data_IF_638781302200
#
_entry.id   IF_638781302200
#
_cell.length_a   1.000
_cell.length_b   1.000
_cell.length_c   1.000
_cell.angle_alpha   90.00
_cell.angle_beta   90.00
_cell.angle_gamma   90.00
#
_symmetry.space_group_name_H-M   'P 1'
#
loop_
_entity.id
_entity.type
_entity.pdbx_description
1 polymer ?
#
# COMPACT_ATOMS: atom_id res chain seq x y z
N UNK A 1 -35.03 -2.36 -6.47
CA UNK A 1 -34.99 -3.11 -7.50
C UNK A 1 -34.90 -1.97 -8.70
N UNK A 2 -33.11 -1.91 -8.43
CA UNK A 2 -32.56 -1.11 -10.19
C UNK A 2 -31.16 -1.77 -10.03
N UNK A 3 -31.10 -2.61 -10.27
CA UNK A 3 -29.95 -3.95 -10.92
C UNK A 3 -30.50 -3.51 -12.35
N UNK A 4 -28.98 -3.66 -12.98
CA UNK A 4 -28.84 -4.10 -14.21
C UNK A 4 -29.10 -2.64 -15.72
N UNK A 5 -28.15 -1.62 -15.89
CA UNK A 5 -27.63 -1.83 -17.33
C UNK A 5 -26.59 -0.21 -17.51
N UNK A 6 -25.54 -0.75 -17.39
CA UNK A 6 -24.55 -0.10 -18.63
C UNK A 6 -23.66 -1.39 -18.75
N UNK A 7 -23.76 -1.97 -19.66
CA UNK A 7 -22.74 -2.98 -20.11
C UNK A 7 -21.45 -2.25 -20.56
N UNK A 8 -20.48 -2.17 -19.17
CA UNK A 8 -19.38 -1.78 -19.12
C UNK A 8 -18.69 -3.33 -19.02
N UNK A 9 -18.76 -4.17 -19.93
CA UNK A 9 -18.40 -5.44 -19.35
C UNK A 9 -16.97 -5.74 -21.15
N UNK A 10 -15.92 -5.21 -20.22
CA UNK A 10 -14.65 -5.07 -20.55
C UNK A 10 -14.08 -3.54 -20.98
N UNK A 11 -14.22 -2.65 -20.69
CA UNK A 11 -13.92 -1.60 -20.11
C UNK A 11 -13.59 -0.90 -19.18
N UNK A 12 -12.49 0.24 -19.12
CA UNK A 12 -11.63 0.24 -17.56
C UNK A 12 -12.80 1.91 -17.02
N UNK A 13 -13.18 1.43 -15.82
CA UNK A 13 -14.43 2.48 -15.31
C UNK A 13 -13.36 3.38 -14.52
N UNK A 14 -13.18 5.34 -15.10
CA UNK A 14 -12.97 5.51 -13.80
C UNK A 14 -13.58 6.93 -13.04
N UNK A 15 -13.99 6.91 -12.07
CA UNK A 15 -14.87 8.19 -11.40
C UNK A 15 -13.76 9.03 -10.91
N UNK A 16 -14.39 10.41 -10.88
CA UNK A 16 -13.85 11.70 -11.08
C UNK A 16 -14.69 12.33 -9.88
N UNK A 17 -14.18 13.01 -9.32
CA UNK A 17 -14.67 13.83 -8.00
C UNK A 17 -14.23 15.16 -9.00
N UNK A 18 -15.03 16.35 -9.39
CA UNK A 18 -15.08 17.59 -10.27
C UNK A 18 -15.08 18.42 -9.47
N UNK A 19 -14.48 19.22 -8.51
CA UNK A 19 -14.76 21.17 -7.91
C UNK A 19 -14.52 21.86 -9.38
N UNK A 20 -15.96 21.77 -9.68
CA UNK A 20 -16.31 23.30 -10.81
C UNK A 20 -17.80 23.46 -10.44
N UNK A 21 -18.54 24.40 -11.36
CA UNK A 21 -19.68 24.73 -10.81
C UNK A 21 -20.81 23.47 -11.93
N UNK A 22 -21.69 23.15 -11.47
CA UNK A 22 -22.43 22.73 -12.27
C UNK A 22 -22.68 22.26 -13.69
N UNK A 23 -22.36 23.75 -14.46
CA UNK A 23 -22.89 24.22 -15.51
C UNK A 23 -21.38 23.56 -16.84
N UNK A 24 -20.53 23.65 -15.79
CA UNK A 24 -19.28 23.27 -16.37
C UNK A 24 -19.03 22.16 -16.42
N UNK A 25 -19.49 21.33 -15.61
CA UNK A 25 -19.08 19.60 -15.29
C UNK A 25 -19.09 18.76 -16.38
N UNK A 26 -20.08 18.67 -17.18
CA UNK A 26 -20.37 18.05 -18.75
C UNK A 26 -19.31 18.41 -19.68
N UNK A 27 -18.53 19.51 -19.63
CA UNK A 27 -17.61 19.95 -20.41
C UNK A 27 -16.05 19.48 -19.71
N UNK A 28 -16.11 19.82 -18.38
CA UNK A 28 -14.82 19.27 -18.08
C UNK A 28 -14.68 17.71 -17.97
N UNK A 29 -15.82 17.20 -17.83
CA UNK A 29 -15.75 15.16 -18.10
C UNK A 29 -15.14 15.31 -19.74
N UNK A 30 -15.84 15.30 -20.62
CA UNK A 30 -15.29 15.52 -21.83
C UNK A 30 -14.17 15.86 -21.66
N UNK A 31 -13.56 16.33 -21.61
CA UNK A 31 -12.02 17.21 -21.70
C UNK A 31 -10.97 16.28 -21.01
N UNK A 32 -11.32 15.55 -19.91
CA UNK A 32 -11.02 14.50 -19.46
C UNK A 32 -10.98 13.16 -19.81
N UNK A 33 -11.98 13.05 -20.60
CA UNK A 33 -11.85 11.48 -21.50
C UNK A 33 -11.36 11.82 -22.56
N UNK A 34 -11.16 12.98 -23.35
CA UNK A 34 -10.39 13.01 -24.80
C UNK A 34 -8.78 13.21 -24.31
N UNK A 35 -8.61 14.32 -22.93
CA UNK A 35 -7.21 14.39 -22.66
C UNK A 35 -6.33 12.63 -22.70
N UNK A 36 -7.05 11.90 -21.41
CA UNK A 36 -6.25 10.89 -21.19
C UNK A 36 -6.30 9.52 -22.80
N UNK A 37 -6.34 9.58 -23.56
CA UNK A 37 -7.21 9.11 -25.16
C UNK A 37 -6.31 9.95 -25.94
N UNK A 38 -6.57 10.35 -26.56
CA UNK A 38 -6.76 11.19 -27.89
C UNK A 38 -5.97 12.74 -28.00
N UNK A 39 -5.63 13.22 -26.63
CA UNK A 39 -4.96 14.66 -26.56
C UNK A 39 -5.41 15.41 -27.60
N UNK A 40 -6.60 15.49 -28.00
CA UNK A 40 -7.10 16.31 -29.14
C UNK A 40 -8.44 16.91 -28.80
N UNK A 41 -8.63 18.51 -29.21
CA UNK A 41 -10.10 18.72 -29.57
C UNK A 41 -11.01 18.11 -30.06
N UNK A 42 -12.17 17.69 -29.38
CA UNK A 42 -13.47 16.90 -30.21
C UNK A 42 -13.34 16.36 -31.35
N UNK A 43 -13.78 18.49 -31.85
CA UNK A 43 -14.00 18.23 -33.35
C UNK A 43 -12.69 17.86 -34.28
N UNK A 44 -11.22 17.95 -33.79
CA UNK A 44 -10.35 17.05 -34.59
C UNK A 44 -10.58 15.85 -34.56
N UNK A 45 -11.01 15.02 -34.00
CA UNK A 45 -10.98 13.50 -33.95
C UNK A 45 -11.81 13.13 -35.01
N UNK A 46 -11.70 12.93 -36.14
CA UNK A 46 -12.83 12.75 -37.50
C UNK A 46 -12.45 11.67 -37.74
N UNK A 47 -11.80 10.70 -37.44
CA UNK A 47 -12.06 8.98 -38.09
C UNK A 47 -13.19 8.56 -36.98
N UNK A 48 -14.27 7.90 -37.63
CA UNK A 48 -15.12 7.25 -36.45
C UNK A 48 -14.51 5.62 -35.93
N UNK A 49 -13.19 5.38 -36.39
CA UNK A 49 -12.45 4.25 -35.48
C UNK A 49 -12.22 4.52 -34.35
N UNK A 50 -11.28 5.59 -34.51
CA UNK A 50 -10.51 6.24 -33.44
C UNK A 50 -11.89 6.58 -32.37
N UNK A 51 -12.69 7.45 -32.70
CA UNK A 51 -14.27 7.90 -31.61
C UNK A 51 -14.08 6.49 -31.13
N UNK A 52 -14.81 6.05 -31.85
CA UNK A 52 -15.36 4.33 -31.39
C UNK A 52 -14.15 3.59 -29.87
N UNK A 53 -13.21 3.23 -30.80
CA UNK A 53 -12.24 2.56 -29.99
C UNK A 53 -11.39 2.79 -28.92
N UNK A 54 -10.32 4.23 -29.29
CA UNK A 54 -9.68 5.14 -28.52
C UNK A 54 -9.81 6.07 -27.67
N UNK A 55 -11.13 7.41 -27.87
CA UNK A 55 -12.02 8.35 -27.37
C UNK A 55 -12.40 7.63 -25.93
N UNK A 56 -12.17 8.14 -24.95
CA UNK A 56 -12.77 8.05 -23.79
C UNK A 56 -14.40 8.36 -23.75
N UNK A 57 -14.69 7.59 -23.13
CA UNK A 57 -16.67 8.21 -22.96
C UNK A 57 -16.96 8.84 -21.58
N UNK A 58 -17.74 9.76 -21.52
CA UNK A 58 -18.37 10.12 -20.66
C UNK A 58 -19.35 9.16 -20.00
N UNK A 59 -19.74 8.13 -19.21
CA UNK A 59 -21.17 7.52 -19.36
C UNK A 59 -22.10 8.39 -18.26
N UNK A 60 -21.41 9.23 -17.47
CA UNK A 60 -22.72 9.87 -16.62
C UNK A 60 -21.83 11.00 -15.84
N UNK A 61 -22.36 11.96 -15.66
CA UNK A 61 -22.16 13.20 -14.97
C UNK A 61 -22.82 13.66 -14.09
N UNK A 62 -23.15 13.36 -12.31
CA UNK A 62 -24.16 13.80 -11.29
C UNK A 62 -23.70 15.02 -10.87
N UNK A 63 -24.31 16.22 -10.64
CA UNK A 63 -23.98 17.01 -9.98
C UNK A 63 -24.80 16.77 -8.34
N UNK A 64 -24.10 17.13 -7.49
CA UNK A 64 -24.91 17.19 -5.99
C UNK A 64 -24.03 18.56 -5.30
N UNK A 65 -25.05 19.06 -3.76
CA UNK A 65 -24.21 20.19 -3.04
C UNK A 65 -22.97 19.75 -2.81
N UNK A 66 -22.11 20.83 -3.53
CA UNK A 66 -20.53 20.98 -2.98
C UNK A 66 -19.71 20.57 -4.34
N UNK A 67 -19.99 19.49 -4.95
CA UNK A 67 -19.45 18.88 -6.32
C UNK A 67 -20.05 18.13 -7.43
N UNK A 68 -19.39 17.50 -8.63
CA UNK A 68 -20.06 16.72 -9.58
C UNK A 68 -19.20 15.56 -9.31
N UNK A 69 -19.85 14.75 -9.88
CA UNK A 69 -18.93 13.64 -10.40
C UNK A 69 -18.91 12.73 -11.54
N UNK A 70 -17.91 12.40 -12.24
CA UNK A 70 -17.79 12.44 -13.59
C UNK A 70 -17.74 10.34 -14.05
N UNK A 71 -18.12 9.88 -14.34
CA UNK A 71 -17.97 8.37 -15.01
C UNK A 71 -17.48 8.26 -16.29
N UNK A 72 -16.50 7.75 -16.07
CA UNK A 72 -15.80 8.09 -17.56
C UNK A 72 -14.75 6.33 -17.73
N UNK A 73 -15.18 6.04 -19.02
CA UNK A 73 -15.07 4.33 -19.92
C UNK A 73 -14.12 4.89 -20.84
N UNK A 74 -12.82 3.59 -20.68
CA UNK A 74 -11.63 4.06 -21.45
C UNK A 74 -11.39 2.06 -22.20
N UNK A 75 -11.04 2.09 -23.26
CA UNK A 75 -10.42 0.97 -23.58
C UNK A 75 -9.48 0.54 -23.13
N UNK A 76 -9.34 -0.88 -22.44
CA UNK A 76 -8.35 -1.78 -21.39
C UNK A 76 -7.04 -1.41 -21.91
N UNK A 77 -7.04 -2.15 -23.48
CA UNK A 77 -5.93 -2.01 -24.26
C UNK A 77 -5.19 -0.92 -24.01
N UNK A 78 -5.80 0.07 -24.23
CA UNK A 78 -4.85 1.51 -23.63
C UNK A 78 -3.53 2.00 -22.82
N UNK A 79 -3.92 1.05 -21.48
CA UNK A 79 -2.60 0.52 -21.24
C UNK A 79 -1.84 -0.46 -21.34
N UNK A 80 -1.97 -1.03 -22.31
CA UNK A 80 -1.05 -2.19 -22.57
C UNK A 80 -0.69 -3.20 -21.58
N UNK A 81 -1.63 -3.48 -20.28
CA UNK A 81 -1.26 -4.19 -19.21
C UNK A 81 -0.33 -3.94 -18.52
N UNK A 82 0.17 -2.48 -18.83
CA UNK A 82 1.16 -2.14 -17.60
C UNK A 82 0.56 -0.78 -16.79
N UNK A 83 1.29 -1.18 -15.25
CA UNK A 83 0.40 -0.32 -14.46
C UNK A 83 0.32 1.10 -14.19
N UNK A 84 1.77 1.45 -14.95
CA UNK A 84 2.64 2.95 -15.49
C UNK A 84 1.23 3.37 -16.48
N UNK A 85 1.29 2.38 -17.51
CA UNK A 85 0.24 3.41 -18.51
C UNK A 85 -1.32 3.20 -17.76
N UNK A 86 -1.70 2.07 -17.11
CA UNK A 86 -2.98 2.30 -16.20
C UNK A 86 -3.15 3.73 -15.76
N UNK A 87 -2.14 4.19 -14.69
CA UNK A 87 -1.80 4.89 -13.89
C UNK A 87 -1.98 6.12 -14.88
N UNK A 88 -1.16 6.49 -16.33
CA UNK A 88 -1.28 7.44 -17.19
C UNK A 88 -2.60 7.71 -17.40
N UNK A 89 -3.55 6.69 -18.04
CA UNK A 89 -5.05 6.64 -18.47
C UNK A 89 -5.92 6.82 -17.33
N UNK A 90 -5.70 6.30 -16.18
CA UNK A 90 -6.20 6.82 -15.24
C UNK A 90 -6.52 8.40 -14.71
N UNK A 91 -4.93 9.33 -14.60
CA UNK A 91 -4.60 10.10 -13.86
C UNK A 91 -3.05 10.52 -14.04
N UNK A 92 -2.97 10.74 -15.41
CA UNK A 92 -1.97 11.34 -16.48
C UNK A 92 -2.03 12.65 -16.49
N UNK A 93 -2.13 13.39 -18.08
CA UNK A 93 -2.52 14.95 -18.23
C UNK A 93 -3.42 15.26 -16.81
N UNK A 94 -4.40 14.94 -16.84
CA UNK A 94 -5.45 15.39 -15.87
C UNK A 94 -4.48 15.71 -14.35
N UNK A 95 -4.11 15.10 -13.89
CA UNK A 95 -3.64 15.35 -12.83
C UNK A 95 -2.62 16.90 -12.92
N UNK A 96 -2.83 17.49 -13.78
CA UNK A 96 -1.87 18.98 -13.84
C UNK A 96 -3.19 19.90 -13.52
N UNK A 97 -4.89 19.59 -14.14
CA UNK A 97 -5.74 19.99 -13.87
C UNK A 97 -6.78 20.31 -13.16
N UNK A 98 -6.79 21.56 -12.13
CA UNK A 98 -7.47 22.16 -11.10
C UNK A 98 -8.56 21.02 -11.08
N UNK A 99 -9.11 20.76 -9.67
CA UNK A 99 -10.27 20.41 -8.91
C UNK A 99 -10.86 19.02 -9.40
N UNK A 100 -9.74 18.35 -9.85
CA UNK A 100 -9.71 16.55 -10.40
C UNK A 100 -9.19 15.85 -9.27
N UNK A 101 -9.98 14.86 -9.11
CA UNK A 101 -9.69 14.28 -8.13
C UNK A 101 -10.04 12.34 -8.20
N UNK A 102 -9.28 11.23 -8.87
CA UNK A 102 -9.38 10.21 -9.13
C UNK A 102 -10.08 9.44 -7.54
N UNK A 103 -11.53 9.15 -8.26
CA UNK A 103 -11.76 8.66 -6.35
C UNK A 103 -12.16 6.72 -6.70
N UNK A 104 -12.49 6.58 -7.77
CA UNK A 104 -12.65 5.34 -7.91
C UNK A 104 -12.20 4.52 -9.53
N UNK A 105 -11.66 3.15 -9.46
CA UNK A 105 -12.13 2.93 -10.53
C UNK A 105 -12.45 1.22 -10.57
N UNK A 106 -12.59 1.11 -11.86
CA UNK A 106 -12.76 -0.46 -12.00
C UNK A 106 -12.60 -1.05 -13.37
N UNK A 107 -11.58 -2.31 -12.67
CA UNK A 107 -10.95 -3.30 -14.14
C UNK A 107 -11.83 -3.74 -14.71
N UNK A 108 -11.39 -4.56 -15.84
CA UNK A 108 -11.85 -6.05 -16.49
C UNK A 108 -11.77 -6.85 -16.18
N UNK A 109 -11.52 -8.31 -15.70
CA UNK A 109 -11.21 -8.86 -14.63
C UNK A 109 -10.06 -9.71 -15.83
N UNK A 110 -9.78 -9.82 -17.15
CA UNK A 110 -8.41 -9.94 -17.52
C UNK A 110 -7.69 -8.97 -17.40
N UNK A 111 -8.14 -8.03 -17.36
CA UNK A 111 -6.78 -6.71 -17.02
C UNK A 111 -5.99 -6.81 -15.98
N UNK A 112 -6.86 -7.02 -15.11
CA UNK A 112 -7.11 -7.01 -13.02
C UNK A 112 -5.91 -8.39 -13.31
N UNK A 113 -6.47 -9.49 -13.81
CA UNK A 113 -5.27 -10.44 -14.10
C UNK A 113 -3.95 -10.72 -14.28
N UNK A 114 -3.39 -9.24 -15.21
CA UNK A 114 -2.69 -9.26 -15.78
C UNK A 114 -1.15 -9.24 -15.05
N UNK A 115 -1.94 -8.19 -13.55
CA UNK A 115 -1.19 -7.66 -12.01
C UNK A 115 -1.13 -8.90 -11.40
N UNK A 116 0.67 -8.99 -10.82
CA UNK A 116 0.93 -9.86 -9.72
C UNK A 116 0.04 -10.04 -8.52
N UNK A 117 -0.44 -8.79 -8.15
CA UNK A 117 -0.82 -8.92 -6.54
C UNK A 117 -0.01 -9.50 -5.39
N UNK A 118 -0.25 -9.70 -4.50
CA UNK A 118 1.04 -9.90 -3.40
C UNK A 118 1.11 -11.44 -3.59
N UNK A 119 2.37 -11.71 -2.89
CA UNK A 119 3.20 -13.10 -3.32
C UNK A 119 2.82 -13.79 -1.99
N UNK A 120 2.43 -13.34 -1.36
CA UNK A 120 1.62 -14.29 0.54
C UNK A 120 0.20 -13.53 0.50
N UNK A 121 0.09 -12.06 0.24
CA UNK A 121 -1.19 -11.63 1.10
C UNK A 121 -1.32 -11.74 2.37
N UNK A 122 -2.44 -11.61 2.83
CA UNK A 122 -3.02 -11.65 4.30
C UNK A 122 -2.46 -13.07 5.25
N UNK A 123 -2.99 -14.00 4.69
CA UNK A 123 -3.13 -15.65 4.51
C UNK A 123 -1.30 -16.28 4.50
N UNK A 124 -1.09 -15.81 3.58
CA UNK A 124 0.82 -16.17 3.56
C UNK A 124 1.04 -15.74 4.94
N UNK A 125 1.16 -14.17 5.00
CA UNK A 125 2.01 -13.38 5.63
C UNK A 125 1.59 -14.47 7.77
N UNK A 126 0.33 -14.35 7.60
CA UNK A 126 -0.19 -15.42 8.70
C UNK A 126 0.61 -16.85 8.72
N UNK A 127 0.72 -17.11 8.08
CA UNK A 127 1.61 -18.65 8.06
C UNK A 127 3.00 -18.54 8.08
N UNK A 128 3.23 -17.51 7.85
CA UNK A 128 5.32 -16.90 7.86
C UNK A 128 5.31 -16.63 9.38
N UNK A 129 3.89 -15.68 9.71
CA UNK A 129 4.41 -15.75 11.32
C UNK A 129 4.07 -16.84 12.22
N UNK A 130 2.77 -17.57 11.80
CA UNK A 130 2.44 -18.37 13.23
C UNK A 130 1.05 -17.40 13.98
N UNK A 131 1.40 -16.17 13.73
CA UNK A 131 0.45 -15.47 14.53
C UNK A 131 -1.26 -15.31 13.89
N UNK A 132 -2.04 -15.67 14.92
CA UNK A 132 -3.35 -15.45 14.72
C UNK A 132 -4.15 -15.16 15.18
N UNK A 133 -5.39 -13.99 14.98
CA UNK A 133 -6.34 -13.55 16.13
C UNK A 133 -5.89 -12.00 16.42
N UNK A 134 -4.81 -11.73 16.23
CA UNK A 134 -4.09 -10.29 16.32
C UNK A 134 -3.51 -9.39 15.45
N UNK A 135 -3.71 -8.03 15.28
CA UNK A 135 -2.29 -7.59 14.28
C UNK A 135 -0.92 -7.86 14.95
N UNK A 136 -0.35 -8.12 13.87
CA UNK A 136 1.27 -8.40 13.53
C UNK A 136 1.61 -7.10 13.84
N UNK A 137 2.10 -7.03 15.51
CA UNK A 137 3.44 -6.05 15.61
C UNK A 137 4.64 -5.66 14.58
N UNK A 138 4.95 -4.67 14.56
CA UNK A 138 6.35 -4.93 13.52
C UNK A 138 6.78 -3.65 14.53
N UNK A 139 7.86 -3.19 14.19
CA UNK A 139 8.71 -2.05 14.03
C UNK A 139 9.83 -1.81 13.14
N UNK A 140 10.44 -0.47 12.82
CA UNK A 140 11.21 -0.09 12.36
C UNK A 140 12.92 0.05 13.08
N UNK A 141 14.15 -0.48 12.24
CA UNK A 141 15.69 0.01 12.95
C UNK A 141 15.84 1.34 12.92
N UNK A 142 15.44 1.95 14.22
CA UNK A 142 15.85 3.79 14.42
C UNK A 142 16.36 4.28 15.52
N UNK A 143 17.20 5.12 15.59
CA UNK A 143 16.99 6.18 14.71
C UNK A 143 18.31 5.89 13.71
N UNK A 144 17.91 7.03 12.81
CA UNK A 144 19.52 6.75 11.50
C UNK A 144 20.31 6.93 12.05
N UNK A 145 21.58 6.24 11.61
CA UNK A 145 22.70 6.59 12.22
C UNK A 145 23.62 5.79 13.07
N UNK A 146 22.98 4.96 13.42
CA UNK A 146 22.96 3.62 14.14
C UNK A 146 24.42 3.04 13.77
N UNK A 147 25.34 2.19 14.59
CA UNK A 147 26.19 1.30 14.40
C UNK A 147 25.22 0.12 13.90
N UNK A 148 26.28 -0.84 13.31
CA UNK A 148 25.98 -2.11 12.88
C UNK A 148 25.31 -2.79 14.46
N UNK A 149 26.68 -2.77 15.80
CA UNK A 149 26.32 -3.77 16.77
C UNK A 149 24.53 -3.26 17.26
N UNK A 150 24.71 -1.79 17.15
CA UNK A 150 23.13 -1.26 17.78
C UNK A 150 21.82 -1.60 17.19
N UNK A 151 21.94 -1.47 15.81
CA UNK A 151 21.07 -2.22 14.89
C UNK A 151 20.82 -4.03 15.15
N UNK A 152 21.71 -4.27 15.14
CA UNK A 152 21.90 -5.76 15.48
C UNK A 152 21.09 -6.16 16.82
N UNK A 153 21.52 -5.31 17.96
CA UNK A 153 20.90 -5.25 19.12
C UNK A 153 19.33 -5.09 19.28
N UNK A 154 19.07 -3.86 18.26
CA UNK A 154 17.84 -3.20 18.65
C UNK A 154 16.57 -4.67 17.74
N UNK A 155 17.59 -5.08 16.73
CA UNK A 155 16.28 -6.39 16.41
C UNK A 155 16.67 -7.47 16.98
N UNK A 156 17.62 -8.31 17.42
CA UNK A 156 17.22 -8.97 18.50
C UNK A 156 16.63 -9.21 19.78
N UNK A 157 16.39 -7.56 20.13
CA UNK A 157 15.87 -7.63 20.95
C UNK A 157 14.41 -7.28 21.24
N UNK A 158 14.31 -7.11 19.44
CA UNK A 158 12.35 -7.33 19.31
C UNK A 158 11.89 -8.55 19.23
N UNK A 159 12.63 -9.30 18.90
CA UNK A 159 11.97 -10.25 18.20
C UNK A 159 12.43 -11.43 19.76
N UNK A 160 13.20 -11.47 20.75
CA UNK A 160 13.06 -11.86 21.90
C UNK A 160 11.96 -11.43 22.81
N UNK A 161 11.16 -9.90 22.51
CA UNK A 161 10.14 -9.43 22.83
C UNK A 161 8.61 -9.61 22.26
N UNK A 162 8.93 -10.63 21.63
CA UNK A 162 7.87 -11.42 20.47
C UNK A 162 7.10 -10.57 19.65
N UNK A 163 8.35 -9.54 19.16
CA UNK A 163 7.32 -8.80 17.93
C UNK A 163 7.65 -9.82 16.36
N UNK A 164 6.99 -9.51 15.69
CA UNK A 164 6.53 -10.16 14.55
C UNK A 164 7.62 -9.96 13.11
N UNK A 165 7.46 -8.14 13.06
CA UNK A 165 8.25 -8.00 11.66
C UNK A 165 8.87 -6.59 12.66
N UNK A 166 10.25 -7.09 11.89
CA UNK A 166 11.14 -5.65 11.55
C UNK A 166 11.40 -5.39 10.43
N UNK A 167 11.53 -3.84 10.15
CA UNK A 167 12.01 -3.14 8.90
C UNK A 167 12.91 -2.31 9.23
N UNK A 168 13.93 -2.44 8.00
CA UNK A 168 14.64 -1.00 7.77
C UNK A 168 14.03 0.19 7.72
N UNK A 169 14.33 1.30 8.31
CA UNK A 169 14.31 2.46 7.99
C UNK A 169 14.22 2.73 6.67
N UNK A 170 13.23 3.58 5.40
CA UNK A 170 13.28 3.80 4.13
C UNK A 170 14.47 4.56 3.84
N UNK A 171 14.84 5.37 4.39
CA UNK A 171 16.07 6.71 4.42
C UNK A 171 17.19 6.14 4.56
N UNK A 172 17.95 4.43 5.02
CA UNK A 172 18.23 3.65 5.21
C UNK A 172 19.49 3.41 3.70
N UNK A 173 19.87 3.69 3.17
CA UNK A 173 20.67 3.47 1.84
C UNK A 173 22.32 3.32 2.07
N UNK A 174 22.66 2.32 1.85
CA UNK A 174 23.61 1.69 1.47
C UNK A 174 24.48 0.73 0.05
N UNK A 175 25.89 1.30 0.33
CA UNK A 175 26.19 0.26 -1.21
C UNK A 175 25.98 -0.96 -0.92
N UNK A 176 26.31 -1.79 -1.95
CA UNK A 176 25.99 -3.20 -1.75
C UNK A 176 27.07 -4.40 -0.78
N UNK A 177 28.00 -3.70 -0.75
CA UNK A 177 28.91 -3.91 0.86
C UNK A 177 28.25 -3.86 2.09
N UNK A 178 27.91 -2.29 2.30
CA UNK A 178 27.82 -2.18 3.53
C UNK A 178 26.04 -2.66 3.86
N UNK A 179 25.31 -2.69 2.45
CA UNK A 179 24.24 -3.74 2.86
C UNK A 179 24.51 -4.83 3.18
N UNK A 180 25.14 -5.69 2.72
CA UNK A 180 25.89 -7.31 2.79
C UNK A 180 26.01 -7.32 4.10
N UNK A 181 26.71 -6.61 5.10
CA UNK A 181 27.48 -6.46 6.36
C UNK A 181 26.23 -6.77 7.08
N UNK A 182 25.24 -4.95 6.74
CA UNK A 182 23.93 -4.86 7.85
C UNK A 182 22.83 -6.30 7.63
N UNK A 183 22.29 -6.74 6.52
CA UNK A 183 21.42 -7.39 6.31
C UNK A 183 21.92 -8.70 6.89
N UNK A 184 23.00 -9.39 6.57
CA UNK A 184 23.93 -10.33 7.22
C UNK A 184 23.51 -10.69 8.68
N UNK A 185 24.10 -9.42 9.50
CA UNK A 185 23.80 -9.37 10.67
C UNK A 185 22.99 -9.10 11.72
N UNK A 186 21.87 -8.23 10.90
CA UNK A 186 20.60 -8.40 11.40
C UNK A 186 19.82 -9.28 11.44
N UNK A 187 19.57 -10.07 10.01
CA UNK A 187 19.16 -11.68 9.85
C UNK A 187 19.62 -12.09 10.63
N UNK A 188 21.00 -12.54 11.03
CA UNK A 188 21.93 -13.61 11.96
C UNK A 188 21.02 -13.42 14.03
N UNK A 189 21.16 -11.94 13.63
CA UNK A 189 20.80 -11.79 15.15
C UNK A 189 18.83 -11.86 15.73
N UNK A 190 18.28 -12.03 14.68
CA UNK A 190 16.73 -12.50 14.32
C UNK A 190 16.76 -13.91 14.63
N UNK A 191 17.78 -14.35 13.53
CA UNK A 191 17.55 -15.91 13.53
C UNK A 191 17.87 -16.83 14.91
N UNK A 192 19.05 -16.06 15.49
CA UNK A 192 19.26 -16.60 16.93
C UNK A 192 18.12 -16.18 17.77
N UNK A 193 17.60 -14.76 18.06
CA UNK A 193 16.21 -14.53 18.90
C UNK A 193 15.43 -15.60 18.76
N UNK A 194 14.86 -15.80 17.50
CA UNK A 194 13.68 -16.63 16.93
C UNK A 194 14.51 -18.16 17.98
N UNK A 195 15.14 -18.65 17.84
CA UNK A 195 16.05 -20.22 18.13
C UNK A 195 15.74 -19.80 19.58
N UNK A 196 15.73 -19.18 20.25
CA UNK A 196 16.08 -18.91 21.64
C UNK A 196 14.65 -18.91 22.74
N UNK A 197 13.61 -18.14 21.87
CA UNK A 197 12.28 -17.68 22.24
C UNK A 197 11.23 -18.40 21.78
N UNK A 198 11.50 -19.90 20.77
CA UNK A 198 10.46 -20.38 19.94
C UNK A 198 9.68 -19.30 19.25
N UNK A 199 10.31 -18.41 18.49
CA UNK A 199 10.00 -17.03 17.66
C UNK A 199 9.82 -17.46 16.11
N UNK A 200 8.89 -16.47 15.31
CA UNK A 200 8.88 -16.21 13.94
C UNK A 200 8.96 -14.83 13.53
N UNK A 201 9.83 -13.81 14.38
CA UNK A 201 10.10 -12.88 13.89
C UNK A 201 10.68 -12.68 12.48
N UNK A 202 10.23 -11.77 11.52
CA UNK A 202 10.94 -11.71 10.09
C UNK A 202 11.77 -10.33 10.51
N UNK A 203 12.48 -10.46 9.37
CA UNK A 203 13.29 -9.35 8.89
C UNK A 203 13.09 -8.63 7.72
N UNK A 204 12.63 -7.59 7.40
CA UNK A 204 12.40 -7.47 5.95
C UNK A 204 13.50 -5.79 5.76
N UNK A 205 14.69 -6.20 4.97
CA UNK A 205 15.57 -5.49 4.58
C UNK A 205 15.11 -4.11 3.81
N UNK A 206 15.73 -3.17 3.69
CA UNK A 206 15.19 -1.24 2.80
C UNK A 206 16.25 -2.40 1.36
N UNK A 207 15.53 -2.63 0.00
CA UNK A 207 16.71 -2.45 -0.89
C UNK A 207 16.25 -1.16 -1.86
N UNK A 208 17.29 -0.02 -1.67
CA UNK A 208 17.27 1.35 -2.39
C UNK A 208 18.71 0.63 -3.75
N UNK A 209 18.63 0.42 -4.01
CA UNK A 209 19.67 0.47 -5.20
C UNK A 209 19.11 0.88 -6.53
N UNK A 210 19.97 0.91 -7.36
CA UNK A 210 20.18 1.85 -8.70
C UNK A 210 19.43 0.26 -9.67
N UNK A 211 18.38 0.50 -10.73
CA UNK A 211 17.76 -0.42 -11.04
C UNK A 211 18.45 -1.47 -11.90
N UNK A 212 19.78 -1.25 -12.11
CA UNK A 212 20.75 -2.09 -12.99
C UNK A 212 21.63 -2.59 -11.91
N UNK A 213 21.85 -2.62 -10.45
CA UNK A 213 22.07 -3.65 -9.84
C UNK A 213 20.39 -4.46 -9.34
N UNK A 214 19.20 -4.53 -8.86
CA UNK A 214 18.49 -4.56 -8.30
C UNK A 214 18.56 -6.44 -7.95
N UNK A 215 18.92 -6.85 -9.00
CA UNK A 215 18.85 -8.49 -9.29
C UNK A 215 20.36 -8.71 -8.22
N UNK A 216 21.17 -8.18 -7.45
CA UNK A 216 22.30 -8.62 -6.86
C UNK A 216 21.81 -8.28 -5.10
N UNK A 217 21.34 -7.76 -5.34
CA UNK A 217 20.15 -7.19 -4.00
C UNK A 217 19.47 -8.46 -3.51
N UNK A 218 18.45 -8.20 -4.29
CA UNK A 218 17.17 -9.26 -4.50
C UNK A 218 18.08 -10.79 -3.99
N UNK A 219 19.31 -11.26 -4.89
CA UNK A 219 19.85 -12.24 -4.83
C UNK A 219 20.26 -12.77 -3.70
N UNK A 220 20.81 -11.53 -3.08
CA UNK A 220 21.58 -11.80 -1.54
C UNK A 220 20.49 -11.83 -0.58
N UNK A 221 19.81 -11.25 -0.21
CA UNK A 221 18.35 -11.17 0.48
C UNK A 221 17.69 -12.51 0.37
N UNK A 222 17.50 -13.18 -0.53
CA UNK A 222 16.86 -14.06 -0.67
C UNK A 222 17.97 -15.94 -0.73
N UNK A 223 19.34 -15.80 -0.83
CA UNK A 223 20.07 -16.40 0.08
C UNK A 223 20.25 -16.75 1.19
N UNK A 224 20.11 -15.46 1.96
CA UNK A 224 20.05 -15.39 3.86
C UNK A 224 18.73 -16.10 3.89
N UNK A 225 18.01 -16.53 2.83
CA UNK A 225 16.20 -16.73 3.75
C UNK A 225 15.44 -16.48 3.78
N UNK A 226 15.79 -14.58 3.84
CA UNK A 226 14.91 -13.53 4.40
C UNK A 226 13.36 -13.54 3.33
N UNK A 227 12.08 -13.67 4.14
CA UNK A 227 11.04 -14.08 3.17
C UNK A 227 10.40 -12.70 2.81
N UNK A 228 10.56 -11.30 2.97
CA UNK A 228 10.01 -10.19 2.49
C UNK A 228 11.31 -9.03 2.49
N UNK A 229 10.74 -8.04 1.95
CA UNK A 229 11.63 -6.61 1.73
C UNK A 229 10.73 -5.29 2.17
N UNK A 230 11.39 -4.64 2.58
CA UNK A 230 10.67 -3.13 2.32
C UNK A 230 11.09 -2.51 0.83
N UNK A 231 10.16 -1.66 0.40
CA UNK A 231 10.66 -1.00 -0.76
C UNK A 231 9.54 0.06 -1.03
N UNK A 232 9.82 0.92 -1.79
CA UNK A 232 9.23 2.44 -2.02
C UNK A 232 8.29 2.59 -2.97
N UNK A 233 7.49 1.95 -3.51
CA UNK A 233 6.36 1.93 -4.78
C UNK A 233 6.66 2.93 -5.44
N UNK A 234 6.10 4.05 -4.81
CA UNK A 234 6.03 5.90 -5.77
C UNK A 234 7.90 6.41 -5.91
N UNK A 235 8.95 5.70 -5.11
CA UNK A 235 10.12 5.74 -5.95
C UNK A 235 10.67 5.18 -6.94
N UNK A 236 10.42 3.72 -6.92
CA UNK A 236 10.72 3.02 -7.87
C UNK A 236 9.96 2.68 -9.05
N UNK A 237 8.73 3.35 -9.23
CA UNK A 237 7.33 2.95 -9.73
C UNK A 237 6.94 1.84 -9.81
N UNK A 238 5.42 1.86 -9.99
CA UNK A 238 4.63 0.77 -9.62
C UNK A 238 5.14 -0.11 -10.65
N UNK A 239 5.44 -0.28 -11.93
CA UNK A 239 5.72 -1.42 -12.66
C UNK A 239 6.98 -2.00 -12.86
N UNK A 240 7.47 -1.35 -12.24
CA UNK A 240 8.82 -1.63 -11.53
C UNK A 240 8.73 -2.46 -10.30
N UNK A 241 8.02 -2.49 -9.57
CA UNK A 241 7.50 -3.21 -8.09
C UNK A 241 7.04 -4.67 -8.95
N UNK A 242 5.47 -4.68 -9.69
CA UNK A 242 5.30 -5.43 -10.55
C UNK A 242 6.25 -6.59 -10.87
N UNK A 243 7.56 -6.29 -11.78
CA UNK A 243 8.49 -6.67 -12.26
C UNK A 243 9.20 -7.66 -11.21
N UNK A 244 9.22 -6.96 -9.87
CA UNK A 244 10.47 -7.55 -8.56
C UNK A 244 9.28 -8.43 -8.43
N UNK A 245 7.78 -8.16 -7.78
CA UNK A 245 7.34 -8.83 -7.15
C UNK A 245 6.73 -10.58 -7.98
N UNK A 246 6.93 -10.54 -8.93
CA UNK A 246 6.71 -12.01 -10.08
C UNK A 246 8.10 -12.30 -10.20
N UNK A 247 8.71 -11.81 -9.98
CA UNK A 247 10.00 -12.39 -10.42
C UNK A 247 10.91 -12.97 -8.48
N UNK A 248 10.85 -12.35 -7.75
CA UNK A 248 11.42 -12.83 -6.56
C UNK A 248 10.25 -13.42 -5.50
N UNK A 249 9.01 -13.55 -5.83
CA UNK A 249 8.26 -14.16 -4.95
C UNK A 249 8.70 -13.95 -3.04
N UNK A 250 9.22 -12.46 -2.77
CA UNK A 250 9.31 -11.84 -1.50
C UNK A 250 8.29 -11.51 -1.51
N UNK A 251 8.03 -11.41 -0.03
CA UNK A 251 6.51 -10.07 0.45
C UNK A 251 7.35 -8.78 0.52
N UNK A 252 6.30 -8.00 -0.11
CA UNK A 252 6.17 -6.43 -0.38
C UNK A 252 5.98 -6.07 0.91
N UNK A 253 6.73 -5.09 1.69
CA UNK A 253 6.43 -3.76 2.44
C UNK A 253 6.59 -2.86 1.68
N UNK A 254 5.20 -2.29 1.34
CA UNK A 254 5.41 -0.58 0.65
C UNK A 254 5.18 0.41 1.42
N UNK A 255 6.58 1.20 1.39
CA UNK A 255 6.35 2.62 1.91
C UNK A 255 6.08 3.28 1.50
N UNK A 256 5.45 4.84 2.32
CA UNK A 256 3.80 5.32 1.23
C UNK A 256 5.20 6.83 0.99
N UNK A 257 6.12 6.96 0.81
CA UNK A 257 7.27 7.65 0.20
C UNK A 257 7.00 8.35 -0.37
N UNK A 258 6.64 9.47 -0.92
CA UNK A 258 6.31 10.64 -2.28
C UNK A 258 4.95 10.58 -2.21
N UNK A 259 3.87 9.53 -1.21
CA UNK A 259 2.31 9.41 -1.17
C UNK A 259 2.26 10.65 -1.15
N UNK A 260 2.17 12.08 -0.41
CA UNK A 260 2.15 12.77 0.29
C UNK A 260 1.59 13.87 -1.18
N UNK A 261 2.72 13.84 -2.09
CA UNK A 261 1.93 14.67 -3.28
C UNK A 261 1.05 14.45 -4.13
N UNK A 262 0.50 12.99 -4.06
CA UNK A 262 -0.57 12.34 -4.96
C UNK A 262 -1.70 12.40 -4.33
N UNK A 263 -2.03 12.02 -2.48
CA UNK A 263 -3.25 12.10 -2.33
C UNK A 263 -3.66 13.33 -2.43
N UNK A 264 -3.41 14.43 -2.24
CA UNK A 264 -4.09 15.69 -2.38
C UNK A 264 -5.03 16.08 -1.77
N UNK A 265 -5.61 16.89 -1.65
CA UNK A 265 -6.51 17.80 -1.00
C UNK A 265 -8.08 16.99 -0.78
N UNK A 266 -9.45 17.59 -0.80
CA UNK A 266 -10.54 16.73 -1.21
C UNK A 266 -10.77 16.86 -2.37
N UNK A 267 -10.15 17.84 -2.89
CA UNK A 267 -10.43 18.30 -4.56
C UNK A 267 -9.37 18.15 -5.57
N UNK A 268 -8.41 17.31 -5.29
CA UNK A 268 -7.36 17.57 -6.17
C UNK A 268 -6.77 15.83 -5.68
N UNK A 269 -5.73 14.80 -6.84
CA UNK A 269 -5.27 14.03 -6.67
C UNK A 269 -5.55 12.88 -7.15
N UNK A 270 -5.15 11.67 -5.83
CA UNK A 270 -5.97 10.33 -6.10
C UNK A 270 -6.30 9.59 -4.35
N UNK A 271 -7.80 9.48 -4.47
CA UNK A 271 -7.84 8.84 -2.74
C UNK A 271 -7.05 7.99 -2.67
N UNK A 272 -6.97 7.85 -1.47
CA UNK A 272 -6.62 7.37 -0.52
C UNK A 272 -6.09 5.99 -0.48
N UNK A 273 -7.37 5.11 -0.24
CA UNK A 273 -7.29 4.18 -0.98
C UNK A 273 -6.84 3.22 -1.77
N UNK A 274 -7.34 3.91 -3.07
CA UNK A 274 -6.82 4.03 -4.32
C UNK A 274 -5.53 3.61 -4.59
N UNK A 275 -4.82 4.65 -4.13
CA UNK A 275 -2.92 4.77 -4.10
C UNK A 275 -2.04 3.96 -3.23
N UNK A 276 -2.71 3.93 -2.01
CA UNK A 276 -2.04 3.32 -0.87
C UNK A 276 -2.64 1.48 -0.66
N UNK A 277 -3.93 1.55 -1.27
CA UNK A 277 -4.45 0.28 -0.94
C UNK A 277 -4.37 -0.18 -2.76
N UNK A 278 -5.58 -0.07 -3.21
CA UNK A 278 -5.87 -1.04 -4.41
C UNK A 278 -4.47 -1.35 -5.55
N UNK A 279 -3.69 0.10 -6.41
CA UNK A 279 -2.90 0.26 -6.56
C UNK A 279 -0.98 -0.40 -6.36
N UNK A 280 -1.00 -0.56 -5.04
CA UNK A 280 0.15 -0.56 -4.27
C UNK A 280 -0.22 -2.42 -4.49
N UNK A 281 -1.73 -3.03 -4.03
CA UNK A 281 -1.65 -4.21 -3.92
C UNK A 281 -1.20 -4.60 -5.33
N UNK A 282 -2.34 -4.03 -6.37
CA UNK A 282 -2.02 -4.72 -7.59
C UNK A 282 -0.58 -4.48 -7.78
N UNK A 283 0.16 -3.69 -7.74
CA UNK A 283 1.77 -3.90 -7.81
C UNK A 283 2.31 -4.80 -7.18
N UNK A 284 2.33 -5.30 -6.14
CA UNK A 284 2.14 -6.59 -5.34
C UNK A 284 2.26 -6.52 -4.06
N UNK A 285 2.27 -5.62 -3.38
CA UNK A 285 2.44 -5.33 -2.18
C UNK A 285 1.50 -6.18 -0.84
N UNK A 286 2.14 -6.98 -0.19
CA UNK A 286 1.61 -7.72 0.81
C UNK A 286 0.90 -7.07 2.46
N UNK A 287 2.18 -5.73 2.12
CA UNK A 287 1.87 -4.78 3.26
C UNK A 287 1.92 -3.76 2.95
N UNK A 288 0.84 -2.78 3.21
CA UNK A 288 1.30 -1.24 2.75
C UNK A 288 0.74 -0.50 4.42
N UNK A 289 2.33 0.63 4.00
CA UNK A 289 2.21 1.62 5.50
C UNK A 289 1.88 2.92 4.80
N UNK A 290 0.84 3.24 5.85
CA UNK A 290 0.39 4.23 6.00
C UNK A 290 0.01 5.23 6.87
N UNK A 291 0.42 6.72 7.29
CA UNK A 291 0.03 7.68 8.32
C UNK A 291 -1.26 7.04 8.83
N UNK A 292 -1.11 6.67 10.31
CA UNK A 292 -2.58 6.86 10.98
C UNK A 292 -3.26 7.76 11.32
N UNK A 293 -4.67 7.96 11.83
CA UNK A 293 -5.02 8.99 12.90
C UNK A 293 -4.60 8.99 14.03
N UNK A 294 -4.39 10.20 14.37
CA UNK A 294 -4.25 10.65 16.27
C UNK A 294 -2.29 10.36 16.43
N UNK A 295 -1.70 10.41 14.79
CA UNK A 295 -0.16 10.88 14.48
C UNK A 295 0.14 12.34 14.29
N UNK A 296 1.81 12.34 13.71
CA UNK A 296 1.97 13.82 13.78
C UNK A 296 1.41 14.00 12.34
N UNK A 297 1.48 12.88 11.68
CA UNK A 297 0.84 13.48 10.47
C UNK A 297 -0.06 12.54 10.51
N UNK A 298 -1.37 12.90 10.41
CA UNK A 298 -2.96 12.45 10.58
C UNK A 298 -3.43 12.27 9.32
N UNK A 299 -3.65 11.05 8.93
CA UNK A 299 -5.33 11.20 7.60
C UNK A 299 -6.62 10.92 8.75
N UNK A 300 -7.75 11.36 8.16
CA UNK A 300 -9.16 10.79 8.89
C UNK A 300 -8.95 9.67 9.03
N UNK A 301 -10.53 9.32 9.53
CA UNK A 301 -10.69 7.91 10.20
C UNK A 301 -11.28 7.41 8.44
N UNK A 302 -11.74 8.55 8.01
CA UNK A 302 -12.89 7.64 6.51
C UNK A 302 -11.12 7.79 5.81
N UNK A 303 -10.35 8.61 6.02
CA UNK A 303 -8.92 7.59 4.58
C UNK A 303 -8.28 6.68 5.53
N UNK A 304 -7.94 6.58 6.51
CA UNK A 304 -7.86 4.75 7.39
C UNK A 304 -8.65 3.91 6.99
N UNK A 305 -10.15 4.47 6.86
CA UNK A 305 -10.80 3.04 6.59
C UNK A 305 -11.04 2.53 5.07
N UNK A 306 -10.54 3.62 4.20
CA UNK A 306 -10.90 3.60 2.41
C UNK A 306 -9.32 2.82 2.44
N UNK A 307 -8.50 2.76 3.13
CA UNK A 307 -6.90 2.27 2.73
C UNK A 307 -7.36 0.70 3.41
N UNK A 308 -7.76 0.77 4.68
CA UNK A 308 -7.48 -0.66 5.45
C UNK A 308 -8.88 -1.57 4.48
N UNK A 309 -9.68 -1.07 4.19
CA UNK A 309 -10.91 -1.46 3.10
C UNK A 309 -10.20 -2.28 1.42
N UNK A 310 -9.80 -1.16 1.20
CA UNK A 310 -9.25 -1.35 -0.31
C UNK A 310 -8.58 -2.32 -0.42
N UNK A 311 -7.68 -2.74 0.68
CA UNK A 311 -6.24 -3.67 0.50
C UNK A 311 -6.90 -5.03 1.39
N UNK A 312 -8.25 -5.55 1.68
CA UNK A 312 -8.91 -6.44 1.89
C UNK A 312 -10.12 -6.69 1.16
N UNK A 313 -10.74 -5.75 0.45
CA UNK A 313 -11.66 -6.20 -0.10
C UNK A 313 -11.91 -7.27 -1.24
N UNK A 314 -12.46 -8.23 -2.18
CA UNK A 314 -12.60 -8.55 -3.61
C UNK A 314 -12.77 -7.70 -4.37
N UNK A 315 -11.16 -8.17 -5.01
CA UNK A 315 -10.37 -7.40 -5.87
C UNK A 315 -9.72 -8.57 -6.93
N UNK A 316 -11.17 -9.38 -7.93
CA UNK A 316 -10.56 -10.83 -8.75
C UNK A 316 -10.29 -11.79 -7.73
N UNK A 317 -8.58 -12.31 -8.77
CA UNK A 317 -8.02 -13.22 -7.71
C UNK A 317 -6.68 -12.67 -7.11
N UNK A 318 -6.74 -11.43 -6.90
CA UNK A 318 -5.87 -10.64 -6.07
C UNK A 318 -5.94 -11.05 -4.74
N UNK A 319 -4.80 -11.72 -4.30
CA UNK A 319 -4.88 -11.83 -2.94
C UNK A 319 -4.92 -10.28 -1.72
N UNK A 320 -6.09 -10.68 -0.81
CA UNK A 320 -6.19 -9.51 0.32
C UNK A 320 -4.30 -9.44 0.60
N UNK A 321 -4.21 -8.19 1.03
CA UNK A 321 -3.12 -7.52 1.55
C UNK A 321 -3.21 -7.02 2.96
N UNK A 322 -2.43 -6.69 3.85
CA UNK A 322 -2.46 -5.87 5.24
C UNK A 322 -2.05 -4.92 5.07
N UNK A 323 -3.06 -3.62 5.84
CA UNK A 323 -3.24 -2.12 6.46
C UNK A 323 -1.79 -2.21 7.28
N UNK A 324 -0.80 -1.43 6.98
CA UNK A 324 0.17 -1.28 8.41
C UNK A 324 -0.02 0.45 8.52
N UNK A 325 -0.69 0.51 9.45
CA UNK A 325 -1.08 2.06 9.61
C UNK A 325 0.54 2.16 10.72
N UNK A 326 0.75 3.00 10.50
CA UNK A 326 1.80 3.82 11.65
C UNK A 326 1.51 5.28 11.92
N UNK A 327 2.42 5.33 13.04
CA UNK A 327 2.60 6.74 13.54
C UNK A 327 1.30 7.41 14.93
N UNK A 328 2.00 7.45 15.73
CA UNK A 328 0.25 7.65 16.68
C UNK A 328 -0.50 6.77 17.49
N UNK A 329 0.39 5.61 17.81
CA UNK A 329 0.22 4.33 18.80
C UNK A 329 0.68 3.99 19.44
N UNK A 330 -0.04 4.65 20.75
CA UNK A 330 0.38 4.65 22.41
C UNK A 330 -0.10 3.53 22.60
N UNK A 331 0.26 3.18 24.04
CA UNK A 331 -0.51 2.17 25.09
C UNK A 331 -1.81 2.80 25.17
N UNK A 332 -2.37 4.06 25.23
CA UNK A 332 -3.37 4.56 26.14
C UNK A 332 -4.78 4.56 24.85
N UNK A 333 -4.20 4.62 23.37
CA UNK A 333 -5.11 4.73 22.62
C UNK A 333 -4.67 3.23 21.75
N UNK A 334 -4.41 2.21 22.03
CA UNK A 334 -4.10 1.09 21.46
C UNK A 334 -6.12 0.16 21.33
N UNK A 335 -6.41 0.49 22.17
CA UNK A 335 -7.53 -0.44 22.17
C UNK A 335 -8.97 0.10 20.96
N UNK A 336 -8.76 1.62 21.17
CA UNK A 336 -9.57 1.99 19.93
C UNK A 336 -9.07 1.84 18.51
N UNK A 337 -7.60 2.13 17.95
CA UNK A 337 -6.99 1.44 17.26
C UNK A 337 -6.95 -0.26 17.21
N UNK A 338 -7.04 -1.13 18.08
CA UNK A 338 -7.98 -2.57 17.72
C UNK A 338 -8.58 -2.61 17.23
N UNK A 339 -9.93 -1.93 17.94
CA UNK A 339 -11.15 -2.00 17.08
C UNK A 339 -10.97 -1.42 15.95
N UNK A 340 -10.60 -0.38 15.84
CA UNK A 340 -10.68 0.58 14.45
C UNK A 340 -10.25 -0.70 13.04
N UNK A 341 -8.82 -0.91 13.10
CA UNK A 341 -8.12 -1.93 12.28
C UNK A 341 -8.57 -3.22 12.62
N UNK A 342 -8.88 -4.08 13.27
CA UNK A 342 -9.22 -4.89 13.63
C UNK A 342 -7.97 -5.97 13.62
N UNK A 343 -7.77 -7.06 13.56
CA UNK A 343 -6.75 -7.88 13.67
C UNK A 343 -5.79 -8.45 12.33
N UNK A 344 -6.47 -8.36 11.42
CA UNK A 344 -5.91 -8.04 10.17
C UNK A 344 -5.37 -7.55 9.73
N UNK A 345 -4.29 -6.38 10.21
CA UNK A 345 -3.62 -5.89 10.16
C UNK A 345 -1.75 -5.98 10.67
N UNK A 346 -1.11 -5.07 10.65
CA UNK A 346 0.29 -4.79 10.99
C UNK A 346 0.37 -3.31 11.49
N UNK A 347 0.48 -3.59 13.27
CA UNK A 347 0.58 -2.06 13.88
C UNK A 347 2.10 -1.69 13.76
N UNK A 348 2.74 -1.20 12.86
CA UNK A 348 4.08 -0.48 13.30
C UNK A 348 4.39 1.09 14.12
N UNK A 349 4.85 0.23 15.17
CA UNK A 349 5.22 1.12 16.33
C UNK A 349 6.55 1.21 16.72
N UNK A 350 6.74 2.57 16.19
CA UNK A 350 8.43 2.94 16.41
C UNK A 350 8.83 3.53 18.00
N UNK A 351 8.17 5.11 17.59
CA UNK A 351 8.96 5.86 18.81
C UNK A 351 8.42 5.28 20.15
N UNK A 352 7.21 5.44 20.48
CA UNK A 352 6.34 4.63 21.37
C UNK A 352 6.67 3.34 22.19
N UNK A 353 7.30 2.54 21.03
CA UNK A 353 7.98 1.23 21.78
C UNK A 353 9.41 1.33 22.20
N UNK A 354 10.24 2.32 21.90
CA UNK A 354 11.31 2.81 22.44
C UNK A 354 11.33 3.42 23.36
N UNK A 355 9.65 3.95 24.29
CA UNK A 355 9.84 4.95 25.27
C UNK A 355 8.72 4.27 26.18
N UNK A 356 8.05 3.43 25.93
CA UNK A 356 7.30 2.96 27.21
C UNK A 356 7.75 1.85 28.21
N UNK A 357 9.11 1.60 27.58
CA UNK A 357 10.07 0.73 28.62
C UNK A 357 11.26 0.77 29.13
N UNK A 358 11.74 0.46 30.32
CA UNK A 358 13.08 0.35 30.41
C UNK A 358 13.81 -0.38 29.33
N UNK A 359 13.34 -1.29 28.14
CA UNK A 359 14.45 -1.92 27.50
C UNK A 359 13.36 -2.13 26.48
N UNK A 360 13.67 -2.11 25.02
CA UNK A 360 13.09 -2.80 23.86
C UNK A 360 12.70 -3.92 23.98
N UNK A 361 12.74 -4.93 24.68
CA UNK A 361 12.62 -6.18 24.78
C UNK A 361 11.36 -6.09 26.05
N UNK A 362 11.23 -5.53 26.68
CA UNK A 362 10.27 -5.13 27.75
C UNK A 362 9.49 -5.00 27.34
N UNK A 363 9.67 -3.37 26.53
CA UNK A 363 8.79 -2.44 25.67
C UNK A 363 7.72 -3.72 24.81
N UNK A 364 8.48 -4.07 23.94
CA UNK A 364 7.46 -5.58 23.03
C UNK A 364 6.42 -6.15 23.32
N UNK A 365 7.38 -6.73 24.56
CA UNK A 365 6.54 -7.61 25.54
C UNK A 365 5.17 -7.15 26.06
N UNK A 366 5.34 -5.83 26.28
CA UNK A 366 4.40 -4.97 26.96
C UNK A 366 3.47 -4.45 25.57
N UNK A 367 3.77 -4.39 24.83
CA UNK A 367 3.02 -3.95 23.85
C UNK A 367 2.06 -5.35 23.30
N UNK A 368 2.80 -6.60 23.02
CA UNK A 368 2.06 -7.53 22.59
C UNK A 368 0.81 -8.58 23.51
N UNK A 369 1.70 -8.08 25.06
CA UNK A 369 0.29 -8.47 25.85
C UNK A 369 -0.80 -7.20 25.70
N UNK A 370 -0.50 -6.46 25.67
CA UNK A 370 -2.03 -5.85 25.50
C UNK A 370 -2.66 -5.90 24.15
N UNK A 371 -2.14 -6.28 23.15
CA UNK A 371 -2.71 -6.99 22.22
C UNK A 371 -3.49 -8.31 22.10
N UNK A 372 -2.69 -9.06 22.44
CA UNK A 372 -3.39 -10.45 23.24
C UNK A 372 -4.58 -10.20 23.75
N UNK A 373 -3.98 -9.35 25.20
CA UNK A 373 -5.71 -8.82 26.06
C UNK A 373 -6.93 -8.61 25.41
N UNK A 374 -6.52 -7.98 24.68
CA UNK A 374 -7.95 -7.26 24.05
C UNK A 374 -8.00 -8.08 22.68
N UNK A 375 -7.88 -8.74 22.05
CA UNK A 375 -7.65 -10.02 20.68
C UNK A 375 -8.51 -10.84 21.51
N UNK A 376 -7.75 -11.84 22.82
CA UNK A 376 -8.54 -12.96 23.42
C UNK A 376 -9.38 -12.77 24.22
N UNK A 377 -10.13 -11.47 24.94
CA UNK A 377 -11.44 -11.13 25.32
C UNK A 377 -12.09 -10.71 24.49
N UNK A 378 -12.04 -10.47 23.64
CA UNK A 378 -13.21 -9.92 22.29
C UNK A 378 -13.81 -11.21 21.51
N UNK A 379 -13.34 -12.45 21.93
CA UNK A 379 -13.62 -13.65 21.60
C UNK A 379 -14.88 -14.33 22.37
N UNK A 380 -14.61 -13.50 23.41
CA UNK A 380 -15.59 -14.19 24.14
C UNK A 380 -17.21 -13.26 24.67
N UNK A 381 -17.23 -12.89 23.72
CA UNK A 381 -18.63 -11.77 23.24
C UNK A 381 -19.41 -12.77 22.61
N UNK A 382 -20.68 -13.78 22.96
CA UNK A 382 -21.62 -14.36 21.86
C UNK A 382 -22.35 -13.08 20.92
N UNK A 383 -22.43 -14.00 19.93
CA UNK A 383 -23.09 -12.27 19.28
C UNK A 383 -24.88 -12.73 19.72
#
# INVERSE_FOLDING_TARGET
>A
MIEESIQTAGRVLAEYRLDCPPAEAEHLARRIALEQTVELPEAQVTDPAIRAQVAGRVEEVICSDGFCTARISYNPELCARQLSQLLILLFGNVSIYRGVKLTDFRLPAELLAAFPGPAFGLAGLRELTGVRGRPLLATAIKPRGLSLEQMTAMAAAFARGGGDIIKDDQNLADDLTAFKARVAACQQAVREANLRADGHCLYFPHISAPAGQLEDYFCYVQGLGIRGVLLCPLVFGLDAICALARRHGLAIMAHPALAGGFLGTETLGIDHGLLLGTLFRMAGADISIFPSFGGRFSFSHAECGRIRDCLREPLGEIRPALPAPAGGMQLENLPDLCRFYGADSVFLIGGALQAAGQDLESSTRLFRARLDEHFINTRHVPS
#
